data_IF_633234299329
#
_entry.id   IF_633234299329
#
_cell.length_a   1.000
_cell.length_b   1.000
_cell.length_c   1.000
_cell.angle_alpha   90.00
_cell.angle_beta   90.00
_cell.angle_gamma   90.00
#
_symmetry.space_group_name_H-M   'P 1'
#
loop_
_entity.id
_entity.type
_entity.pdbx_description
1 polymer ?
#
# COMPACT_ATOMS: atom_id res chain seq x y z
N UNK A 1 -5.44 -16.22 -32.99
CA UNK A 1 -6.03 -17.30 -32.31
C UNK A 1 -4.78 -17.50 -30.68
N UNK A 2 -5.75 -17.27 -30.22
CA UNK A 2 -4.93 -17.56 -28.29
C UNK A 2 -4.78 -18.71 -28.65
N UNK A 3 -3.31 -18.99 -28.06
CA UNK A 3 -2.94 -20.27 -27.71
C UNK A 3 -4.14 -21.10 -26.75
N UNK A 4 -4.85 -22.24 -26.85
CA UNK A 4 -5.64 -22.96 -25.91
C UNK A 4 -4.98 -23.04 -24.44
N UNK A 5 -3.71 -22.75 -24.29
CA UNK A 5 -3.57 -22.23 -22.76
C UNK A 5 -3.55 -20.91 -22.26
N UNK A 6 -3.89 -20.07 -23.20
CA UNK A 6 -3.80 -18.82 -22.68
C UNK A 6 -5.18 -18.25 -21.88
N UNK A 7 -5.96 -18.70 -22.26
CA UNK A 7 -7.35 -18.55 -21.70
C UNK A 7 -8.10 -19.09 -20.05
N UNK A 8 -7.04 -20.64 -19.67
CA UNK A 8 -7.38 -20.82 -18.05
C UNK A 8 -6.29 -19.66 -17.39
N UNK A 9 -4.93 -19.54 -18.19
CA UNK A 9 -4.37 -18.78 -17.56
C UNK A 9 -4.55 -17.53 -16.96
N UNK A 10 -5.34 -16.73 -18.24
CA UNK A 10 -6.06 -15.36 -17.70
C UNK A 10 -7.15 -15.41 -16.51
N UNK A 11 -7.88 -16.39 -16.58
CA UNK A 11 -9.27 -16.19 -15.84
C UNK A 11 -8.53 -16.68 -14.47
N UNK A 12 -7.32 -17.63 -14.15
CA UNK A 12 -6.56 -17.87 -13.16
C UNK A 12 -6.12 -16.55 -12.44
N UNK A 13 -5.30 -15.71 -13.39
CA UNK A 13 -4.74 -14.24 -12.64
C UNK A 13 -5.34 -13.65 -12.66
N UNK A 14 -6.64 -13.18 -13.28
CA UNK A 14 -7.61 -12.43 -12.98
C UNK A 14 -8.67 -12.83 -11.39
N UNK A 15 -8.48 -13.78 -11.47
CA UNK A 15 -9.50 -14.38 -9.95
C UNK A 15 -8.10 -14.39 -9.31
N UNK A 16 -7.06 -14.47 -9.01
CA UNK A 16 -6.17 -14.08 -8.36
C UNK A 16 -6.44 -12.97 -8.09
N UNK A 17 -6.01 -11.97 -8.83
CA UNK A 17 -6.05 -10.42 -8.41
C UNK A 17 -7.24 -9.61 -7.77
N UNK A 18 -8.62 -10.44 -8.51
CA UNK A 18 -9.73 -9.62 -7.75
C UNK A 18 -9.40 -10.28 -6.13
N UNK A 19 -9.61 -11.63 -5.86
CA UNK A 19 -9.60 -11.98 -4.45
C UNK A 19 -8.31 -11.48 -3.88
N UNK A 20 -7.08 -11.16 -3.86
CA UNK A 20 -6.29 -10.22 -3.29
C UNK A 20 -6.94 -8.81 -3.18
N UNK A 21 -7.59 -8.20 -3.99
CA UNK A 21 -7.75 -7.31 -3.81
C UNK A 21 -9.00 -7.00 -3.43
N UNK A 22 -10.05 -8.11 -2.92
CA UNK A 22 -11.61 -8.12 -2.17
C UNK A 22 -10.95 -7.80 -1.12
N UNK A 23 -9.56 -9.30 -0.59
CA UNK A 23 -8.91 -9.55 0.65
C UNK A 23 -8.53 -8.50 1.58
N UNK A 24 -7.86 -7.19 0.24
CA UNK A 24 -7.27 -6.25 0.87
C UNK A 24 -8.21 -5.56 1.42
N UNK A 25 -8.78 -5.21 0.57
CA UNK A 25 -10.15 -4.00 0.91
C UNK A 25 -10.78 -4.47 2.15
N UNK A 26 -11.21 -5.39 2.41
CA UNK A 26 -12.29 -6.05 3.48
C UNK A 26 -11.40 -5.90 4.55
N UNK A 27 -10.41 -6.02 4.34
CA UNK A 27 -9.36 -5.94 6.07
C UNK A 27 -8.97 -4.55 6.06
N UNK A 28 -9.05 -3.69 5.02
CA UNK A 28 -8.76 -2.12 5.09
C UNK A 28 -9.68 -1.41 5.80
N UNK A 29 -10.80 -1.95 5.41
CA UNK A 29 -12.32 -1.54 5.85
C UNK A 29 -12.56 -1.65 7.26
N UNK A 30 -12.60 -3.01 7.65
CA UNK A 30 -12.60 -3.34 9.26
C UNK A 30 -11.59 -2.68 10.15
N UNK A 31 -10.13 -2.29 9.68
CA UNK A 31 -9.60 -1.59 10.23
C UNK A 31 -9.64 -0.38 10.22
N UNK A 32 -10.04 0.34 9.38
CA UNK A 32 -10.25 2.08 9.50
C UNK A 32 -12.07 2.73 9.89
N UNK A 33 -12.28 1.09 9.67
CA UNK A 33 -14.18 1.49 9.84
C UNK A 33 -14.72 2.50 8.79
N UNK A 34 -13.90 2.26 7.62
CA UNK A 34 -14.79 2.65 6.44
C UNK A 34 -15.35 1.70 5.45
N UNK A 35 -16.35 2.06 4.30
CA UNK A 35 -16.99 1.14 3.46
C UNK A 35 -15.55 1.10 2.42
N UNK A 36 -15.63 -0.60 1.69
CA UNK A 36 -14.87 -0.91 1.05
C UNK A 36 -14.70 -0.29 -0.55
N UNK A 37 -16.20 0.19 -0.91
CA UNK A 37 -15.99 1.24 -2.15
C UNK A 37 -15.21 2.50 -1.86
N UNK A 38 -15.50 2.92 -0.84
CA UNK A 38 -14.93 4.60 -0.25
C UNK A 38 -13.78 4.19 -0.49
N UNK A 39 -12.77 2.87 0.14
CA UNK A 39 -11.52 2.64 0.56
C UNK A 39 -11.15 2.62 -1.63
N UNK A 40 -11.82 1.78 -1.92
CA UNK A 40 -11.83 1.28 -3.61
C UNK A 40 -11.59 2.72 -4.66
N UNK A 41 -12.38 3.63 -4.00
CA UNK A 41 -12.54 5.16 -4.29
C UNK A 41 -11.13 6.13 -3.98
N UNK A 42 -10.91 6.00 -2.94
CA UNK A 42 -9.04 6.61 -2.46
C UNK A 42 -7.95 6.13 -3.15
N UNK A 43 -8.45 5.18 -3.53
CA UNK A 43 -7.05 4.42 -4.35
C UNK A 43 -7.30 4.55 -6.03
N UNK A 44 -8.37 4.86 -6.68
CA UNK A 44 -8.72 5.12 -7.90
C UNK A 44 -9.25 6.20 -8.59
N UNK A 45 -9.34 7.37 -7.66
CA UNK A 45 -9.58 8.25 -7.96
C UNK A 45 -8.30 9.49 -7.86
N UNK A 46 -8.29 10.24 -9.00
CA UNK A 46 -6.87 11.15 -8.98
C UNK A 46 -7.06 12.28 -8.15
N UNK A 47 -6.49 12.73 -7.37
CA UNK A 47 -6.44 13.74 -6.31
C UNK A 47 -6.41 14.89 -7.06
N UNK A 48 -6.54 16.12 -6.51
CA UNK A 48 -6.40 17.24 -6.91
C UNK A 48 -4.85 17.78 -7.24
N UNK A 49 -4.49 18.10 -8.47
CA UNK A 49 -3.07 18.78 -8.56
C UNK A 49 -1.59 17.27 -8.49
N UNK A 50 -2.56 16.29 -8.89
CA UNK A 50 -1.52 14.79 -9.11
C UNK A 50 -1.47 15.29 -11.01
N UNK A 51 -0.11 14.75 -11.07
CA UNK A 51 0.10 14.56 -12.70
C UNK A 51 -0.62 13.12 -13.21
N UNK A 52 -1.32 12.83 -14.54
CA UNK A 52 -1.63 11.44 -15.01
C UNK A 52 -0.33 10.76 -14.74
N UNK A 53 0.90 10.67 -15.10
CA UNK A 53 1.99 9.79 -15.02
C UNK A 53 1.90 9.88 -13.70
N UNK A 54 1.85 10.46 -12.61
CA UNK A 54 2.32 9.99 -11.15
C UNK A 54 0.64 9.21 -10.45
N UNK A 55 -0.38 9.70 -11.18
CA UNK A 55 -1.54 8.90 -10.86
C UNK A 55 -1.40 7.35 -10.98
N UNK A 56 -0.96 7.35 -12.37
CA UNK A 56 -0.37 5.78 -12.90
C UNK A 56 0.67 5.04 -11.92
N UNK A 57 1.76 6.26 -11.70
CA UNK A 57 2.56 5.28 -10.61
C UNK A 57 1.82 4.57 -9.59
N UNK A 58 0.62 5.48 -8.94
CA UNK A 58 0.40 5.04 -7.89
C UNK A 58 -0.41 3.65 -7.61
N UNK A 59 -1.34 3.55 -8.95
CA UNK A 59 -1.93 2.88 -9.11
C UNK A 59 -1.04 1.34 -9.16
N UNK A 60 -0.06 1.35 -10.10
CA UNK A 60 1.24 0.37 -10.50
C UNK A 60 1.58 0.29 -8.72
N UNK A 61 2.09 0.55 -8.32
CA UNK A 61 2.46 0.57 -6.99
C UNK A 61 1.55 -0.01 -6.06
N UNK A 62 0.12 0.63 -5.75
CA UNK A 62 -0.70 -0.24 -4.95
C UNK A 62 -0.90 -1.37 -5.62
N UNK A 63 -1.35 -1.77 -6.90
CA UNK A 63 -1.16 -3.32 -7.65
C UNK A 63 -0.51 -4.34 -7.08
N UNK A 64 1.09 -3.56 -7.45
CA UNK A 64 2.01 -4.58 -7.05
C UNK A 64 1.87 -4.89 -5.20
N UNK A 65 1.81 -3.98 -4.79
CA UNK A 65 1.84 -4.01 -3.53
C UNK A 65 0.69 -5.20 -3.30
N UNK A 66 -0.57 -5.16 -3.44
CA UNK A 66 -1.37 -5.99 -3.11
C UNK A 66 -1.14 -7.35 -3.77
N UNK A 67 -0.58 -7.14 -5.05
CA UNK A 67 -0.36 -8.59 -5.82
C UNK A 67 0.81 -9.45 -5.58
N UNK A 68 1.66 -8.98 -5.17
CA UNK A 68 2.71 -9.27 -4.45
C UNK A 68 3.39 -9.48 -2.74
N UNK A 69 3.36 -8.35 -2.36
CA UNK A 69 3.43 -7.92 -1.17
C UNK A 69 2.90 -8.37 -0.21
N UNK A 70 1.50 -7.89 -0.44
CA UNK A 70 0.23 -8.28 0.63
C UNK A 70 -0.05 -9.71 0.65
N UNK A 71 -0.07 -10.85 0.03
CA UNK A 71 -0.10 -12.16 0.52
C UNK A 71 0.52 -12.44 1.09
N UNK A 72 2.20 -12.12 0.88
CA UNK A 72 3.38 -12.64 1.72
C UNK A 72 3.43 -12.02 3.20
N UNK A 73 3.17 -10.68 3.14
CA UNK A 73 3.44 -10.19 4.30
C UNK A 73 2.62 -9.92 5.19
N UNK A 74 1.37 -9.95 5.00
CA UNK A 74 0.20 -9.89 5.98
C UNK A 74 0.06 -11.20 7.14
N UNK A 75 0.12 -12.08 6.30
CA UNK A 75 0.40 -13.61 7.21
C UNK A 75 1.97 -13.73 7.91
N UNK A 76 2.93 -13.06 7.20
CA UNK A 76 4.19 -13.03 7.94
C UNK A 76 4.63 -11.83 8.96
N UNK A 77 3.97 -11.19 9.09
CA UNK A 77 3.27 -9.87 9.82
C UNK A 77 2.83 -10.35 10.83
N UNK A 78 1.38 -10.90 10.56
CA UNK A 78 0.36 -11.60 11.74
C UNK A 78 1.67 -12.06 12.74
N UNK A 79 2.33 -13.20 12.35
CA UNK A 79 2.86 -14.00 12.93
C UNK A 79 3.95 -13.14 14.29
N UNK A 80 4.29 -11.95 13.64
CA UNK A 80 5.02 -10.90 15.04
C UNK A 80 4.25 -9.87 15.29
N UNK A 81 3.19 -9.97 15.05
CA UNK A 81 2.39 -8.93 16.10
C UNK A 81 1.74 -7.71 15.11
N UNK A 82 2.60 -7.48 13.71
CA UNK A 82 1.94 -6.48 12.96
C UNK A 82 1.10 -6.95 11.72
N UNK A 83 0.85 -5.62 11.33
CA UNK A 83 -0.02 -5.25 9.80
C UNK A 83 0.24 -4.63 8.88
N UNK A 84 -0.19 -4.71 7.61
CA UNK A 84 0.82 -4.40 6.46
C UNK A 84 -0.13 -3.13 5.83
N UNK A 85 0.41 -1.66 5.50
CA UNK A 85 -0.97 -1.26 4.83
C UNK A 85 0.30 -0.62 3.79
N UNK A 86 0.14 -0.32 2.45
CA UNK A 86 0.22 0.73 1.29
C UNK A 86 -0.54 1.98 1.53
N UNK A 87 0.48 2.93 1.81
CA UNK A 87 0.41 4.81 1.41
C UNK A 87 0.41 5.35 0.73
N UNK A 88 -0.14 6.25 -0.19
CA UNK A 88 0.42 7.19 -1.17
C UNK A 88 0.02 8.77 -0.48
N UNK A 89 1.14 9.58 -0.44
CA UNK A 89 1.01 11.16 -0.17
C UNK A 89 1.22 11.89 -1.66
N UNK A 90 0.21 12.02 -2.71
CA UNK A 90 0.46 12.67 -3.47
C UNK A 90 1.31 13.97 -3.72
N UNK A 91 0.82 14.78 -2.89
CA UNK A 91 1.47 16.39 -2.85
C UNK A 91 3.34 16.20 -2.48
N UNK A 92 3.60 14.79 -1.51
CA UNK A 92 5.07 14.97 -1.74
C UNK A 92 5.88 14.01 -2.90
N UNK A 93 4.64 13.71 -3.66
CA UNK A 93 4.83 12.78 -4.76
C UNK A 93 6.36 11.46 -4.41
N UNK A 94 5.39 10.73 -3.41
CA UNK A 94 6.25 9.86 -2.72
C UNK A 94 4.81 8.62 -2.46
N UNK A 95 5.24 7.34 -1.80
CA UNK A 95 4.22 6.76 -0.91
C UNK A 95 5.01 5.92 -0.23
N UNK A 96 4.54 5.06 0.42
CA UNK A 96 5.02 4.07 1.80
C UNK A 96 4.53 2.71 1.77
N UNK A 97 5.15 1.83 2.37
CA UNK A 97 4.57 0.74 3.46
C UNK A 97 4.83 1.13 4.58
N UNK A 98 3.55 0.82 5.60
CA UNK A 98 3.55 0.32 6.92
C UNK A 98 3.35 -0.45 7.70
N UNK A 99 4.28 -1.17 8.38
CA UNK A 99 4.27 -1.71 9.63
C UNK A 99 3.44 -1.50 10.91
N UNK A 100 2.03 -1.66 11.04
CA UNK A 100 1.70 -1.57 12.48
C UNK A 100 1.77 -2.32 13.42
N UNK A 101 1.89 -2.32 14.62
CA UNK A 101 1.42 -3.01 15.84
C UNK A 101 -0.22 -3.90 15.84
N UNK A 102 -0.15 -4.79 15.97
CA UNK A 102 -1.74 -5.17 15.99
C UNK A 102 -2.58 -4.98 17.59
N UNK A 103 -1.13 -4.32 19.04
CA UNK A 103 -1.53 -3.87 19.61
C UNK A 103 -2.25 -2.67 19.96
N UNK A 104 -1.89 -1.77 18.99
CA UNK A 104 -1.98 -0.14 18.92
C UNK A 104 -3.41 -0.08 17.83
N UNK A 105 -3.75 -1.07 17.37
CA UNK A 105 -5.27 -0.69 16.19
C UNK A 105 -6.35 -0.40 16.82
N UNK A 106 -6.69 -0.60 18.27
CA UNK A 106 -7.82 0.37 19.17
C UNK A 106 -7.47 1.42 19.14
N UNK A 107 -6.20 2.66 19.19
CA UNK A 107 -5.69 3.88 19.79
C UNK A 107 -6.21 4.70 18.73
N UNK A 108 -6.20 5.92 19.10
CA UNK A 108 -6.20 7.00 18.12
C UNK A 108 -5.16 6.88 16.68
N UNK A 109 -5.44 7.54 16.15
CA UNK A 109 -4.52 7.96 14.64
C UNK A 109 -3.32 8.40 15.37
N UNK A 110 -3.12 9.49 16.00
CA UNK A 110 -1.91 10.00 16.26
C UNK A 110 -0.98 8.99 17.50
N UNK A 111 -1.74 8.38 18.34
CA UNK A 111 -0.96 7.24 19.10
C UNK A 111 -0.33 6.04 18.23
N UNK A 112 -1.05 5.59 17.48
CA UNK A 112 -1.04 5.10 16.33
C UNK A 112 0.21 4.93 16.03
N UNK A 113 0.17 6.34 14.80
CA UNK A 113 1.47 6.72 14.30
C UNK A 113 2.50 6.88 14.86
N UNK A 114 2.85 6.70 15.73
CA UNK A 114 4.31 6.63 16.97
C UNK A 114 4.77 5.60 17.48
N UNK A 115 3.74 4.76 16.78
CA UNK A 115 4.15 3.02 16.83
C UNK A 115 4.55 2.31 15.60
N UNK A 116 4.05 3.04 14.14
CA UNK A 116 4.11 2.59 13.38
C UNK A 116 5.71 2.93 12.30
N UNK A 117 6.01 1.77 12.34
CA UNK A 117 6.93 1.66 11.26
C UNK A 117 6.70 1.59 9.67
N UNK A 118 7.77 2.91 9.27
CA UNK A 118 6.93 3.21 8.22
C UNK A 118 8.13 3.11 7.27
N UNK A 119 8.10 2.70 5.69
CA UNK A 119 9.44 2.94 4.87
C UNK A 119 9.03 3.99 3.50
N UNK A 120 9.15 4.85 3.44
CA UNK A 120 8.93 5.90 2.53
C UNK A 120 9.65 6.51 1.72
N UNK A 121 9.53 6.07 0.62
CA UNK A 121 9.61 7.00 -0.67
C UNK A 121 8.96 8.17 -1.01
N UNK A 122 9.98 9.29 -1.15
CA UNK A 122 9.93 10.30 -1.47
C UNK A 122 10.54 10.88 -2.73
N UNK A 123 10.25 11.59 -3.63
CA UNK A 123 10.51 11.93 -4.87
C UNK A 123 11.75 11.71 -5.56
N UNK A 124 11.62 10.27 -5.56
CA UNK A 124 12.26 8.91 -6.00
C UNK A 124 14.33 9.33 -5.35
N UNK A 125 14.34 10.06 -4.19
CA UNK A 125 15.19 10.04 -3.55
C UNK A 125 14.55 8.74 -1.96
N UNK A 126 15.84 7.71 -1.84
CA UNK A 126 15.79 7.32 -1.36
C UNK A 126 16.12 7.28 0.11
N UNK A 127 15.47 8.02 1.06
CA UNK A 127 15.37 8.24 2.65
C UNK A 127 15.78 6.52 2.83
N UNK A 128 16.99 6.41 3.96
CA UNK A 128 17.26 5.23 4.83
C UNK A 128 17.72 6.13 6.16
N UNK A 129 16.78 5.76 7.20
CA UNK A 129 16.59 6.40 8.46
C UNK A 129 15.58 6.04 9.25
N UNK A 130 15.73 6.54 10.63
CA UNK A 130 14.68 6.74 11.92
C UNK A 130 13.87 8.04 11.32
N UNK A 131 12.89 8.14 11.95
CA UNK A 131 11.66 9.02 11.62
C UNK A 131 11.89 10.21 12.36
N UNK A 132 12.38 11.32 11.61
CA UNK A 132 12.44 12.64 12.24
C UNK A 132 13.44 13.37 11.58
N UNK A 133 13.11 14.91 11.95
CA UNK A 133 13.72 16.05 10.80
C UNK A 133 14.94 15.55 10.11
N UNK A 134 15.90 15.04 10.85
CA UNK A 134 17.16 14.48 10.61
C UNK A 134 17.54 13.16 9.68
N UNK A 135 16.40 12.75 8.88
CA UNK A 135 16.30 11.75 7.77
C UNK A 135 17.49 12.19 6.83
N UNK A 136 18.89 11.33 6.92
CA UNK A 136 20.17 12.05 5.69
C UNK A 136 19.72 11.94 4.69
N UNK A 137 19.09 13.52 3.59
CA UNK A 137 18.97 13.39 2.44
C UNK A 137 20.45 13.32 2.10
N UNK A 138 20.88 11.89 1.18
CA UNK A 138 21.93 11.95 0.08
C UNK A 138 21.34 12.51 -0.68
N UNK A 139 22.00 14.01 -1.68
CA UNK A 139 22.25 13.80 -2.78
C UNK A 139 22.26 13.12 -3.70
N UNK A 140 21.54 12.51 -5.20
CA UNK A 140 22.35 11.85 -5.99
C UNK A 140 23.38 12.37 -6.65
N UNK A 141 24.24 11.98 -6.31
CA UNK A 141 25.69 12.12 -7.22
C UNK A 141 25.54 12.40 -9.27
#
# INVERSE_FOLDING_TARGET
LLHPFQEPVLLASFGYALTCNVAYLARRSQLRQMTMTRLFEIRTQREDGVTFPMYCTFLVAWQTFVLFLFPITEPVGKMFGYCSFYYSYPKANGGGYILEPLSVQRLSTNQRTKAQVRFDWHRFTYNVGDIGRDGVQQPPK
#
